data_IF_650490295766
#
_entry.id   IF_650490295766
#
_cell.length_a   1.000
_cell.length_b   1.000
_cell.length_c   1.000
_cell.angle_alpha   90.00
_cell.angle_beta   90.00
_cell.angle_gamma   90.00
#
_symmetry.space_group_name_H-M   'P 1'
#
loop_
_entity.id
_entity.type
_entity.pdbx_description
1 polymer ?
#
# COMPACT_ATOMS: atom_id res chain seq x y z
N UNK A 1 -19.70 -2.52 31.77
CA UNK A 1 -18.44 -1.73 31.42
C UNK A 1 -18.35 -1.39 30.11
N UNK A 2 -18.24 0.03 30.19
CA UNK A 2 -18.15 0.76 28.91
C UNK A 2 -16.90 0.46 28.25
N UNK A 3 -15.92 -0.21 29.06
CA UNK A 3 -14.93 -0.51 27.81
C UNK A 3 -14.82 -1.64 26.55
N UNK A 4 -16.27 -2.42 26.71
CA UNK A 4 -16.53 -3.48 25.65
C UNK A 4 -17.09 -3.05 24.79
N UNK A 5 -18.22 -1.91 25.11
CA UNK A 5 -18.56 -1.38 23.77
C UNK A 5 -17.46 -0.82 23.09
N UNK A 6 -16.42 0.00 23.43
CA UNK A 6 -15.70 0.83 23.02
C UNK A 6 -14.57 -0.10 22.19
N UNK A 7 -14.31 -1.11 22.74
CA UNK A 7 -13.75 -1.87 21.89
C UNK A 7 -14.55 -2.92 20.81
N UNK A 8 -15.47 -2.91 20.93
CA UNK A 8 -16.30 -3.38 19.87
C UNK A 8 -16.71 -2.55 18.72
N UNK A 9 -16.47 -1.02 18.95
CA UNK A 9 -16.62 -0.14 17.75
C UNK A 9 -15.54 -0.22 17.30
N UNK A 10 -14.26 -0.69 17.89
CA UNK A 10 -12.42 -0.10 17.51
C UNK A 10 -12.41 -1.44 16.26
N UNK A 11 -13.44 -2.81 16.68
CA UNK A 11 -13.39 -3.50 15.84
C UNK A 11 -13.56 -3.53 14.59
N UNK A 12 -14.45 -2.08 14.21
CA UNK A 12 -15.01 -2.43 13.10
C UNK A 12 -14.17 -1.46 12.33
N UNK A 13 -13.20 -0.45 12.62
CA UNK A 13 -12.64 0.01 12.09
C UNK A 13 -11.09 -0.43 11.24
N UNK A 14 -11.03 -1.82 10.99
CA UNK A 14 -10.14 -2.39 10.33
C UNK A 14 -9.68 -1.75 9.24
N UNK A 15 -10.34 -1.71 8.16
CA UNK A 15 -9.72 -0.61 7.13
C UNK A 15 -10.69 0.52 6.59
N UNK A 16 -10.16 1.30 6.04
CA UNK A 16 -10.94 2.30 5.28
C UNK A 16 -11.47 2.02 4.21
N UNK A 17 -12.43 2.71 3.88
CA UNK A 17 -13.42 2.46 2.80
C UNK A 17 -12.92 3.46 1.59
N UNK A 18 -12.29 4.50 2.10
CA UNK A 18 -12.39 5.54 1.08
C UNK A 18 -13.25 6.35 0.35
N UNK A 19 -14.09 6.22 1.29
CA UNK A 19 -15.68 6.55 0.76
C UNK A 19 -16.25 5.87 -0.94
N UNK A 20 -15.84 5.13 -1.00
CA UNK A 20 -16.30 4.45 -2.58
C UNK A 20 -16.50 2.88 -2.51
N UNK A 21 -17.50 2.24 -3.09
CA UNK A 21 -17.31 1.10 -3.67
C UNK A 21 -16.50 -0.23 -3.48
N UNK A 22 -16.93 -1.26 -3.24
CA UNK A 22 -15.68 -2.02 -2.71
C UNK A 22 -14.75 -2.13 -4.56
N UNK A 23 -15.59 -2.21 -5.26
CA UNK A 23 -14.72 -2.16 -6.68
C UNK A 23 -13.93 -0.90 -7.51
N UNK A 24 -14.47 -0.12 -6.77
CA UNK A 24 -13.68 1.17 -7.23
C UNK A 24 -12.69 1.23 -6.28
N UNK A 25 -12.70 1.22 -4.84
CA UNK A 25 -12.17 1.23 -3.94
C UNK A 25 -10.58 0.14 -4.04
N UNK A 26 -11.02 -1.25 -4.74
CA UNK A 26 -9.86 -2.15 -5.08
C UNK A 26 -9.11 -1.29 -6.26
N UNK A 27 -9.70 -0.65 -7.38
CA UNK A 27 -9.14 -0.25 -8.86
C UNK A 27 -8.56 0.71 -7.96
N UNK A 28 -8.69 1.80 -7.15
CA UNK A 28 -8.07 3.02 -6.61
C UNK A 28 -6.44 2.82 -6.08
N UNK A 29 -7.05 1.20 -5.10
CA UNK A 29 -5.93 0.93 -4.28
C UNK A 29 -4.45 0.11 -5.71
N UNK A 30 -5.08 -0.40 -6.31
CA UNK A 30 -4.24 -1.65 -7.41
C UNK A 30 -3.21 -0.02 -8.15
N UNK A 31 -4.06 1.16 -8.48
CA UNK A 31 -3.18 2.02 -9.14
C UNK A 31 -2.84 2.53 -8.14
N UNK A 32 -3.08 3.11 -6.95
CA UNK A 32 -1.74 3.47 -5.96
C UNK A 32 -0.60 2.69 -5.91
N UNK A 33 -0.95 1.22 -5.29
CA UNK A 33 0.44 0.47 -5.79
C UNK A 33 1.06 0.36 -6.79
N UNK A 34 0.82 0.35 -7.72
CA UNK A 34 1.70 0.14 -9.03
C UNK A 34 2.17 1.35 -9.20
N UNK A 35 1.51 2.64 -9.07
CA UNK A 35 2.32 4.02 -8.71
C UNK A 35 3.83 3.90 -7.75
N UNK A 36 3.06 3.92 -6.44
CA UNK A 36 4.31 3.12 -5.36
C UNK A 36 5.65 2.51 -6.16
N UNK A 37 5.52 1.44 -6.71
CA UNK A 37 6.33 0.64 -7.15
C UNK A 37 7.47 1.37 -8.11
N UNK A 38 6.31 2.23 -9.24
CA UNK A 38 6.88 2.67 -10.54
C UNK A 38 7.76 3.78 -9.91
N UNK A 39 7.39 4.69 -9.24
CA UNK A 39 8.25 5.72 -8.66
C UNK A 39 9.53 5.56 -7.14
N UNK A 40 9.01 5.16 -6.57
CA UNK A 40 9.67 4.35 -5.27
C UNK A 40 9.20 5.29 -4.41
N UNK A 41 8.18 6.79 -4.58
CA UNK A 41 7.50 7.51 -3.52
C UNK A 41 6.54 7.90 -4.73
N UNK A 42 5.47 8.52 -3.83
CA UNK A 42 4.16 9.04 -4.30
C UNK A 42 3.78 9.77 -2.94
N UNK A 43 3.36 11.60 -3.43
CA UNK A 43 2.06 12.57 -2.63
C UNK A 43 0.79 12.07 -2.80
N UNK A 44 0.16 11.34 -1.77
CA UNK A 44 -1.23 11.54 -1.75
C UNK A 44 -1.60 12.21 -0.16
N UNK A 45 -3.08 11.57 -0.34
CA UNK A 45 -3.92 12.06 1.03
C UNK A 45 -3.70 10.79 1.53
N UNK A 46 -3.50 11.68 3.08
CA UNK A 46 -2.83 10.68 4.51
C UNK A 46 -3.80 9.50 4.56
N UNK A 47 -4.66 9.36 4.04
CA UNK A 47 -6.00 8.48 4.01
C UNK A 47 -5.74 6.98 3.15
N UNK A 48 -5.14 7.41 2.31
CA UNK A 48 -4.86 7.00 1.11
C UNK A 48 -4.04 6.57 0.94
N UNK A 49 -2.88 6.86 1.98
CA UNK A 49 -1.20 6.27 2.11
C UNK A 49 -1.31 5.03 2.98
N UNK A 50 -2.22 5.31 4.07
CA UNK A 50 -2.03 4.88 4.90
C UNK A 50 -2.91 3.35 4.54
N UNK A 51 -3.90 3.54 3.87
CA UNK A 51 -5.09 2.42 3.36
C UNK A 51 -3.95 1.73 2.02
N UNK A 52 -2.91 1.92 1.53
CA UNK A 52 -1.99 1.57 0.35
C UNK A 52 -0.69 0.73 0.69
N UNK A 53 -0.70 1.33 1.87
CA UNK A 53 1.48 0.64 2.33
C UNK A 53 1.10 -0.80 2.70
N UNK A 54 -0.65 -1.38 2.81
CA UNK A 54 -0.50 -3.30 2.92
C UNK A 54 -0.41 -3.86 1.62
N UNK A 55 -0.75 -2.82 1.02
CA UNK A 55 -0.90 -3.73 -0.34
C UNK A 55 0.54 -3.26 -0.99
N UNK A 56 1.26 -2.55 -1.16
CA UNK A 56 2.52 -2.60 -1.21
C UNK A 56 3.42 -3.20 -0.44
N UNK A 57 3.40 -3.75 0.65
CA UNK A 57 3.89 -4.52 1.65
C UNK A 57 4.28 -5.56 1.01
N UNK A 58 2.65 -6.02 1.00
CA UNK A 58 2.40 -7.40 0.37
C UNK A 58 2.76 -8.30 -0.88
N UNK A 59 2.99 -6.63 -1.88
CA UNK A 59 3.39 -7.13 -3.29
C UNK A 59 5.29 -7.05 -3.38
N UNK A 60 5.69 -6.44 -1.75
CA UNK A 60 7.14 -6.81 -1.89
C UNK A 60 7.43 -8.30 -1.15
N UNK A 61 6.76 -8.27 -0.25
CA UNK A 61 6.56 -9.96 -0.04
C UNK A 61 6.67 -10.94 -0.82
N UNK A 62 5.73 -11.18 -1.86
CA UNK A 62 5.71 -11.16 -2.88
C UNK A 62 6.71 -11.73 -3.68
N UNK A 63 7.57 -10.52 -3.84
CA UNK A 63 8.90 -10.49 -4.63
C UNK A 63 9.91 -11.20 -4.05
N UNK A 64 9.87 -10.87 -2.88
CA UNK A 64 10.70 -11.95 -1.88
C UNK A 64 10.75 -13.64 -2.07
N UNK A 65 9.29 -13.52 -1.81
CA UNK A 65 9.50 -15.26 -2.10
C UNK A 65 10.01 -15.34 -3.25
N UNK A 66 9.43 -14.88 -4.44
CA UNK A 66 9.93 -15.23 -6.35
C UNK A 66 9.68 -16.44 -6.86
N UNK A 67 8.64 -17.07 -6.61
CA UNK A 67 8.61 -18.20 -6.72
C UNK A 67 7.19 -17.89 -7.89
N UNK A 68 6.96 -18.73 -8.70
CA UNK A 68 5.73 -18.88 -10.10
C UNK A 68 4.33 -18.22 -9.19
N UNK A 69 3.88 -19.12 -8.17
CA UNK A 69 2.61 -18.58 -7.68
C UNK A 69 2.86 -17.12 -7.17
N UNK A 70 4.02 -17.04 -6.37
CA UNK A 70 3.72 -15.23 -5.81
C UNK A 70 4.13 -14.59 -7.05
N UNK A 71 4.72 -14.84 -8.06
CA UNK A 71 4.49 -14.10 -9.67
C UNK A 71 3.22 -14.04 -10.21
N UNK A 72 2.26 -14.61 -10.07
CA UNK A 72 1.23 -14.66 -10.82
C UNK A 72 0.24 -13.63 -10.12
N UNK A 73 -0.05 -14.37 -8.37
CA UNK A 73 -0.31 -12.94 -7.57
C UNK A 73 -0.11 -11.44 -7.71
N UNK A 74 1.27 -11.36 -7.74
CA UNK A 74 1.88 -10.05 -8.30
C UNK A 74 1.04 -9.73 -9.47
N UNK A 75 1.11 -10.32 -10.48
CA UNK A 75 0.36 -10.03 -11.95
C UNK A 75 -0.90 -9.64 -12.01
N UNK A 76 -1.92 -10.66 -10.84
CA UNK A 76 -3.32 -10.14 -10.52
C UNK A 76 -3.53 -9.11 -10.12
N UNK A 77 -2.39 -8.09 -9.21
CA UNK A 77 -2.71 -6.65 -8.75
C UNK A 77 -2.33 -5.88 -9.40
N UNK A 78 -0.96 -5.99 -9.92
CA UNK A 78 -0.23 -4.84 -10.40
C UNK A 78 -0.89 -4.46 -11.83
N UNK A 79 -0.95 -3.26 -12.26
CA UNK A 79 -1.55 -3.21 -14.05
C UNK A 79 -0.24 -3.39 -14.72
N UNK A 80 1.01 -2.69 -14.54
CA UNK A 80 2.47 -2.78 -15.51
C UNK A 80 3.07 -4.34 -15.21
N UNK A 81 3.17 -5.24 -16.05
CA UNK A 81 3.79 -6.21 -15.96
C UNK A 81 5.42 -6.19 -15.83
N UNK A 82 5.61 -5.36 -16.42
CA UNK A 82 7.41 -4.84 -16.37
C UNK A 82 7.91 -4.48 -15.23
N UNK A 83 7.12 -3.82 -14.34
CA UNK A 83 7.21 -3.65 -13.05
C UNK A 83 7.50 -4.41 -11.83
N UNK A 84 6.54 -5.83 -12.38
CA UNK A 84 6.68 -7.31 -11.59
C UNK A 84 7.69 -7.52 -11.67
N UNK A 85 8.15 -7.94 -13.33
CA UNK A 85 9.42 -8.06 -13.36
C UNK A 85 10.87 -7.74 -12.65
N UNK A 86 10.85 -6.51 -12.66
CA UNK A 86 11.74 -5.73 -11.90
C UNK A 86 11.27 -5.27 -10.40
N UNK A 87 10.59 -5.90 -9.72
CA UNK A 87 10.13 -6.19 -8.60
C UNK A 87 11.29 -7.08 -8.47
N UNK A 88 10.17 -8.13 -8.61
CA UNK A 88 10.76 -9.83 -8.42
C UNK A 88 12.43 -9.77 -8.73
N UNK A 89 12.71 -8.82 -9.41
CA UNK A 89 14.70 -8.99 -9.32
C UNK A 89 15.12 -8.23 -8.77
N UNK A 90 14.61 -7.44 -8.53
CA UNK A 90 14.85 -6.02 -6.89
C UNK A 90 15.01 -6.69 -5.62
N UNK A 91 13.73 -7.07 -5.39
CA UNK A 91 13.68 -7.21 -3.95
C UNK A 91 13.96 -8.41 -2.96
N UNK A 92 14.32 -9.44 -3.49
CA UNK A 92 15.37 -10.43 -2.79
C UNK A 92 16.78 -9.92 -2.29
N UNK A 93 17.16 -8.46 -2.98
CA UNK A 93 17.99 -8.23 -2.52
C UNK A 93 18.16 -7.01 -1.33
N UNK A 94 17.17 -6.10 -1.93
CA UNK A 94 17.00 -4.54 -1.52
C UNK A 94 16.30 -5.06 -0.24
N UNK A 95 15.60 -5.94 -0.12
CA UNK A 95 14.86 -6.03 1.29
C UNK A 95 15.15 -7.51 2.25
N UNK A 96 16.37 -8.06 1.80
CA UNK A 96 16.82 -9.29 2.29
C UNK A 96 16.76 -9.11 3.62
N UNK A 97 17.42 -8.26 4.57
CA UNK A 97 17.47 -8.45 6.00
C UNK A 97 16.08 -7.57 6.25
N UNK A 98 14.96 -6.90 5.93
CA UNK A 98 13.74 -6.57 6.64
C UNK A 98 12.47 -7.73 6.40
N UNK A 99 11.81 -8.30 7.14
CA UNK A 99 10.87 -9.07 7.66
C UNK A 99 9.41 -8.00 7.59
N UNK A 100 9.29 -7.07 7.26
CA UNK A 100 7.94 -6.63 7.44
C UNK A 100 8.51 -5.03 7.09
N UNK A 101 7.54 -4.03 6.86
CA UNK A 101 7.65 -2.13 6.87
C UNK A 101 8.25 -2.21 5.94
N UNK A 102 8.36 -2.42 4.54
CA UNK A 102 9.04 -1.90 3.21
C UNK A 102 8.57 -0.82 2.85
N UNK A 103 7.70 -0.04 3.32
CA UNK A 103 7.27 1.26 3.18
C UNK A 103 6.82 2.42 4.43
N UNK A 104 7.44 3.63 3.97
CA UNK A 104 7.30 4.82 4.92
C UNK A 104 6.06 5.32 4.52
N UNK A 105 5.21 5.96 5.77
CA UNK A 105 4.18 6.88 5.39
C UNK A 105 4.24 8.55 6.36
N UNK A 106 5.15 9.65 5.00
CA UNK A 106 5.62 10.67 5.81
C UNK A 106 4.44 11.98 5.65
N UNK A 107 3.99 12.16 6.98
CA UNK A 107 3.14 13.79 6.99
C UNK A 107 3.82 14.44 6.27
N UNK A 108 3.11 15.73 5.40
CA UNK A 108 2.92 16.97 4.45
C UNK A 108 2.86 17.76 4.97
N UNK A 109 2.38 18.87 4.18
CA UNK A 109 1.99 19.99 4.61
C UNK A 109 0.77 20.07 3.64
N UNK A 110 -0.69 20.26 4.36
CA UNK A 110 -1.87 20.08 4.21
C UNK A 110 -2.17 20.95 2.89
N UNK A 111 -3.00 20.00 1.90
CA UNK A 111 -3.19 20.77 0.24
C UNK A 111 -4.07 21.98 0.43
N UNK A 112 -3.16 22.90 -0.64
CA UNK A 112 -4.10 24.06 -0.76
C UNK A 112 -5.45 23.98 -1.50
N UNK A 113 -6.22 24.44 -1.60
CA UNK A 113 -7.44 24.66 -1.58
C UNK A 113 -8.79 24.04 -0.78
N UNK A 114 -8.10 22.67 -0.26
CA UNK A 114 -9.26 22.06 0.25
C UNK A 114 -8.81 21.40 1.50
N UNK A 115 -7.90 22.26 1.97
CA UNK A 115 -6.94 21.85 3.41
C UNK A 115 -6.60 20.34 3.52
N UNK A 116 -7.05 19.30 2.60
CA UNK A 116 -6.86 18.09 2.78
C UNK A 116 -5.39 17.82 3.96
N UNK A 117 -5.28 16.76 4.34
CA UNK A 117 -4.30 16.13 4.77
C UNK A 117 -3.67 15.11 3.95
N UNK A 118 -2.15 15.58 3.90
CA UNK A 118 -1.24 14.82 2.76
C UNK A 118 -0.26 14.27 3.42
N UNK A 119 -0.05 13.31 2.39
CA UNK A 119 1.43 12.62 3.27
C UNK A 119 2.03 11.79 2.34
N UNK A 120 3.59 11.71 2.27
CA UNK A 120 4.09 10.69 1.04
C UNK A 120 4.57 9.47 1.40
N UNK A 121 3.84 8.53 0.89
CA UNK A 121 4.60 6.93 0.90
C UNK A 121 5.52 6.36 0.07
N UNK A 122 6.26 5.98 0.70
CA UNK A 122 7.98 5.72 0.12
C UNK A 122 8.40 4.54 0.25
N UNK A 123 8.94 4.03 -0.81
CA UNK A 123 9.81 2.26 -0.32
C UNK A 123 10.88 2.95 0.45
N UNK A 124 11.21 2.40 1.42
CA UNK A 124 12.53 1.78 2.58
C UNK A 124 13.69 1.63 0.94
#
# INVERSE_FOLDING_TARGET
MTGTCLEMVSHRHGFNKLSKPADQRKALLRALTTEVIRHGRIKTTLIRARAVRKHVDHMIELGKRGDLHARRQALAWVYDKQLVHSLFDAAPDRYAERKGGYTRVLRTVARQGDNAKMAIIELV
#
